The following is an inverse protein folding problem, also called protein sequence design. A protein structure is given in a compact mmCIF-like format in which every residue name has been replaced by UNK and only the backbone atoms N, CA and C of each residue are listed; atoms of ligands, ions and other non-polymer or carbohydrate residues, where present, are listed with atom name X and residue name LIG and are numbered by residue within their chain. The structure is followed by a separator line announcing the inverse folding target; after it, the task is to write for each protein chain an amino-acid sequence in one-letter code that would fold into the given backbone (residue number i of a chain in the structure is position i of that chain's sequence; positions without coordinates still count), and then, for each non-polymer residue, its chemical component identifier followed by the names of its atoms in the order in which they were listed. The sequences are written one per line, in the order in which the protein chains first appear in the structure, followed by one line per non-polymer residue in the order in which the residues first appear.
data_IF_490936711207
#
_entry.id   IF_490936711207
#
_cell.length_a   1.000
_cell.length_b   1.000
_cell.length_c   1.000
_cell.angle_alpha   90.00
_cell.angle_beta   90.00
_cell.angle_gamma   90.00
#
_symmetry.space_group_name_H-M   'P 1'
#
loop_
_entity.id
_entity.type
_entity.pdbx_description
1 polymer ?
#
# COMPACT_ATOMS: atom_id res chain seq x y z
N UNK A 1 -6.33 -9.61 26.33
CA UNK A 1 -6.96 -10.44 25.29
C UNK A 1 -6.84 -9.81 23.69
N UNK A 2 -6.70 -10.89 22.91
CA UNK A 2 -6.54 -11.29 21.38
C UNK A 2 -7.77 -10.66 20.55
N UNK A 3 -9.25 -10.62 21.33
CA UNK A 3 -10.17 -10.38 20.69
C UNK A 3 -11.14 -8.79 21.32
N UNK A 4 -10.89 -7.83 20.54
CA UNK A 4 -12.03 -7.17 20.96
C UNK A 4 -13.30 -7.32 20.44
N UNK A 5 -14.31 -7.14 20.99
CA UNK A 5 -15.84 -7.75 20.42
C UNK A 5 -15.86 -6.60 19.95
N UNK A 6 -16.07 -5.45 19.90
CA UNK A 6 -16.12 -3.87 19.60
C UNK A 6 -15.61 -4.06 18.29
N UNK A 7 -14.16 -5.04 17.51
CA UNK A 7 -13.84 -5.01 16.44
C UNK A 7 -15.33 -6.03 15.41
N UNK A 8 -15.81 -6.64 16.04
CA UNK A 8 -16.88 -7.52 15.38
C UNK A 8 -18.33 -6.89 15.26
N UNK A 9 -18.61 -6.12 16.25
CA UNK A 9 -19.54 -5.09 15.62
C UNK A 9 -19.82 -4.07 15.27
N UNK A 10 -18.54 -3.54 14.76
CA UNK A 10 -18.06 -2.95 13.68
C UNK A 10 -18.10 -2.71 12.49
N UNK A 11 -17.81 -3.77 12.12
CA UNK A 11 -17.47 -4.84 10.99
C UNK A 11 -19.10 -4.43 10.17
N UNK A 12 -18.38 -3.50 8.83
CA UNK A 12 -19.37 -3.48 7.86
C UNK A 12 -19.85 -4.61 6.78
N UNK A 13 -20.59 -5.74 7.33
CA UNK A 13 -21.06 -6.44 6.67
C UNK A 13 -21.61 -5.94 4.51
N UNK A 14 -22.25 -4.90 4.57
CA UNK A 14 -22.53 -5.01 3.49
C UNK A 14 -21.39 -5.00 2.61
N UNK A 15 -20.19 -4.36 2.87
CA UNK A 15 -19.05 -4.46 2.26
C UNK A 15 -18.71 -6.00 1.84
N UNK A 16 -18.67 -7.13 2.42
CA UNK A 16 -18.59 -8.40 2.46
C UNK A 16 -19.95 -8.38 0.86
N UNK A 17 -20.92 -8.07 1.12
CA UNK A 17 -22.19 -8.54 0.21
C UNK A 17 -21.57 -8.46 -1.24
N UNK A 18 -20.77 -6.40 -1.12
CA UNK A 18 -20.65 -6.16 -2.50
C UNK A 18 -19.47 -7.11 -3.21
N UNK A 19 -18.57 -7.46 -2.28
CA UNK A 19 -17.40 -8.34 -2.77
C UNK A 19 -17.48 -9.45 -3.37
N UNK A 20 -18.62 -10.08 -2.63
CA UNK A 20 -18.83 -11.58 -3.07
C UNK A 20 -19.37 -11.91 -4.46
N UNK A 21 -20.25 -10.77 -5.16
CA UNK A 21 -20.69 -10.91 -6.40
C UNK A 21 -19.31 -10.75 -7.95
N UNK A 22 -18.53 -9.75 -7.04
CA UNK A 22 -17.12 -9.12 -7.40
C UNK A 22 -16.21 -10.72 -8.09
N UNK A 23 -16.47 -11.41 -6.86
CA UNK A 23 -15.15 -13.03 -6.89
C UNK A 23 -15.97 -14.07 -7.77
N UNK A 24 -17.39 -14.09 -7.65
CA UNK A 24 -18.16 -14.53 -7.82
C UNK A 24 -18.10 -14.68 -10.03
N UNK A 25 -18.17 -13.56 -10.18
CA UNK A 25 -18.11 -12.80 -11.71
C UNK A 25 -16.67 -12.96 -12.61
N UNK A 26 -15.77 -12.58 -11.73
CA UNK A 26 -14.19 -13.06 -11.96
C UNK A 26 -13.84 -14.34 -12.12
N UNK A 27 -14.38 -15.20 -11.06
CA UNK A 27 -14.06 -16.70 -11.62
C UNK A 27 -14.69 -17.12 -12.75
N UNK A 28 -16.09 -16.91 -12.89
CA UNK A 28 -16.47 -17.30 -13.82
C UNK A 28 -16.07 -16.92 -15.13
N UNK A 29 -15.53 -15.61 -15.33
CA UNK A 29 -14.83 -15.02 -16.69
C UNK A 29 -13.53 -15.73 -16.55
N UNK A 30 -13.02 -15.71 -15.75
CA UNK A 30 -11.53 -16.78 -15.70
C UNK A 30 -12.00 -18.34 -16.49
N UNK A 31 -12.99 -18.41 -15.88
CA UNK A 31 -12.77 -20.16 -16.16
C UNK A 31 -13.48 -19.97 -17.46
N UNK A 32 -14.21 -20.12 -17.80
CA UNK A 32 -14.44 -19.40 -19.75
C UNK A 32 -13.33 -19.35 -20.21
N UNK A 33 -11.94 -18.78 -19.91
CA UNK A 33 -10.84 -17.97 -21.06
C UNK A 33 -9.62 -19.77 -20.66
N UNK A 34 -9.42 -20.26 -19.17
CA UNK A 34 -8.69 -20.94 -18.67
C UNK A 34 -8.95 -21.48 -17.21
N UNK A 35 -9.15 -22.93 -17.67
CA UNK A 35 -9.64 -23.68 -16.25
C UNK A 35 -8.59 -23.45 -15.53
N UNK A 36 -7.54 -23.42 -15.73
CA UNK A 36 -6.09 -23.68 -15.05
C UNK A 36 -5.99 -22.12 -14.13
N UNK A 37 -5.82 -21.73 -14.75
CA UNK A 37 -5.76 -19.74 -14.03
C UNK A 37 -7.31 -19.80 -13.17
N UNK A 38 -8.44 -20.02 -13.22
CA UNK A 38 -9.73 -20.45 -12.14
C UNK A 38 -9.45 -21.01 -11.24
N UNK A 39 -8.78 -22.31 -11.37
CA UNK A 39 -8.28 -23.14 -10.38
C UNK A 39 -7.21 -22.23 -9.23
N UNK A 40 -6.55 -21.62 -9.64
CA UNK A 40 -5.22 -20.93 -9.13
C UNK A 40 -5.75 -20.19 -8.54
N UNK A 41 -6.86 -19.22 -9.18
CA UNK A 41 -7.70 -18.00 -8.25
C UNK A 41 -8.48 -18.39 -7.11
N UNK A 42 -9.04 -19.66 -6.69
CA UNK A 42 -9.55 -20.21 -6.04
C UNK A 42 -8.47 -20.40 -4.85
N UNK A 43 -7.44 -20.81 -4.99
CA UNK A 43 -6.17 -20.87 -4.51
C UNK A 43 -6.30 -19.70 -3.49
N UNK A 44 -5.89 -18.35 -4.42
CA UNK A 44 -5.61 -17.31 -3.95
C UNK A 44 -6.65 -16.49 -3.35
N UNK A 45 -7.96 -16.94 -3.24
CA UNK A 45 -9.08 -16.07 -2.76
C UNK A 45 -9.15 -16.63 -1.45
N UNK A 46 -9.10 -18.23 -1.25
CA UNK A 46 -9.08 -18.94 -0.04
C UNK A 46 -7.58 -18.07 0.95
N UNK A 47 -6.80 -17.65 0.22
CA UNK A 47 -5.42 -17.38 0.75
C UNK A 47 -5.64 -15.87 1.34
N UNK A 48 -6.69 -15.14 0.61
CA UNK A 48 -6.48 -13.93 0.99
C UNK A 48 -8.03 -13.79 2.12
N UNK A 49 -8.89 -14.63 1.92
CA UNK A 49 -9.75 -14.65 3.04
C UNK A 49 -8.66 -15.14 4.46
N UNK A 50 -7.91 -15.95 4.41
CA UNK A 50 -7.80 -15.79 5.99
C UNK A 50 -7.07 -14.89 6.28
N UNK A 51 -5.81 -14.04 5.33
CA UNK A 51 -5.21 -13.29 5.21
C UNK A 51 -5.79 -12.21 5.82
N UNK A 52 -7.17 -11.35 5.57
CA UNK A 52 -8.18 -10.91 5.50
C UNK A 52 -7.93 -10.64 6.99
N UNK A 53 -8.75 -12.12 7.84
CA UNK A 53 -9.56 -12.60 9.30
C UNK A 53 -8.22 -12.10 9.84
N UNK A 54 -6.66 -12.65 9.37
CA UNK A 54 -5.50 -12.93 10.47
C UNK A 54 -5.06 -10.87 10.72
N UNK A 55 -5.40 -9.89 9.70
CA UNK A 55 -4.96 -8.32 9.33
C UNK A 55 -6.32 -7.85 10.46
N UNK A 56 -7.42 -8.24 10.00
CA UNK A 56 -8.37 -7.58 10.60
C UNK A 56 -8.72 -7.85 12.33
N UNK A 57 -8.27 -8.79 12.70
CA UNK A 57 -8.36 -9.16 14.10
C UNK A 57 -6.66 -8.73 15.19
N UNK A 58 -5.74 -8.39 14.31
CA UNK A 58 -4.66 -7.96 14.53
C UNK A 58 -5.15 -6.14 15.08
N UNK A 59 -4.46 -5.66 16.40
CA UNK A 59 -4.99 -4.76 16.92
C UNK A 59 -3.64 -4.04 16.41
N UNK A 60 -3.74 -3.32 15.60
CA UNK A 60 -2.69 -2.49 14.82
C UNK A 60 -2.45 -1.20 16.01
N UNK A 61 -2.96 -0.77 16.64
CA UNK A 61 -2.78 0.42 17.54
C UNK A 61 -1.95 0.01 18.77
N UNK A 62 -2.04 -1.45 19.19
CA UNK A 62 -0.84 -1.92 20.12
C UNK A 62 -0.15 -2.62 19.36
N UNK A 63 0.37 -2.25 18.08
CA UNK A 63 1.43 -2.83 17.43
C UNK A 63 2.24 -1.64 16.65
N UNK A 64 2.10 -0.44 16.96
CA UNK A 64 2.31 1.05 15.99
C UNK A 64 4.13 0.24 15.40
N UNK A 65 5.04 0.13 16.48
CA UNK A 65 6.30 -0.32 16.46
C UNK A 65 6.64 -1.07 15.29
N UNK A 66 5.80 -2.05 14.80
CA UNK A 66 6.26 -2.91 13.54
C UNK A 66 5.97 -2.04 12.34
N UNK A 67 5.14 -1.09 12.29
CA UNK A 67 4.86 -0.39 10.72
C UNK A 67 6.46 0.22 10.09
N UNK A 68 7.35 1.18 11.35
CA UNK A 68 8.15 1.04 10.60
C UNK A 68 9.47 -0.03 9.75
N UNK A 69 9.23 -1.07 10.36
CA UNK A 69 10.12 -2.36 10.07
C UNK A 69 9.32 -2.60 9.07
N UNK A 70 7.95 -2.86 8.68
CA UNK A 70 7.32 -3.60 7.29
C UNK A 70 7.57 -2.37 6.74
N UNK A 71 7.40 -1.26 6.45
CA UNK A 71 8.15 -0.22 5.78
C UNK A 71 9.80 -0.20 5.02
N UNK A 72 10.23 -0.38 6.07
CA UNK A 72 11.59 -0.64 5.40
C UNK A 72 12.03 -2.03 4.63
N UNK A 73 11.19 -2.96 4.88
CA UNK A 73 10.96 -4.56 4.21
C UNK A 73 10.59 -4.23 3.26
N UNK A 74 9.57 -3.45 2.86
CA UNK A 74 8.73 -3.25 1.54
C UNK A 74 9.80 -2.32 0.37
N UNK A 75 10.27 -1.04 1.53
CA UNK A 75 12.05 -0.71 0.86
C UNK A 75 12.75 -1.95 0.00
N UNK A 76 13.31 -2.45 1.02
CA UNK A 76 14.18 -3.91 0.65
C UNK A 76 13.78 -4.75 -0.31
N UNK A 77 12.13 -4.97 -0.47
CA UNK A 77 11.94 -5.76 -1.55
C UNK A 77 11.20 -4.87 -2.85
N UNK A 78 11.73 -3.65 -2.75
CA UNK A 78 11.21 -2.67 -4.04
C UNK A 78 12.97 -2.71 -4.48
N UNK A 79 13.68 -2.32 -3.97
CA UNK A 79 15.35 -2.63 -4.26
C UNK A 79 15.81 -4.23 -4.75
N UNK A 80 15.46 -4.89 -4.03
CA UNK A 80 15.70 -6.70 -4.28
C UNK A 80 14.87 -6.90 -6.04
N UNK A 81 13.66 -6.50 -6.18
CA UNK A 81 13.19 -6.49 -7.32
C UNK A 81 14.36 -5.88 -8.89
N UNK A 82 14.99 -4.90 -8.50
CA UNK A 82 15.68 -4.15 -9.53
C UNK A 82 17.37 -5.49 -9.97
N UNK A 83 17.37 -6.19 -8.81
CA UNK A 83 18.39 -7.10 -9.25
C UNK A 83 17.79 -8.52 -9.28
N UNK A 84 17.47 -8.79 -8.61
CA UNK A 84 16.47 -10.30 -8.24
C UNK A 84 14.82 -10.60 -8.97
N UNK A 85 14.50 -9.43 -9.96
CA UNK A 85 13.37 -8.92 -10.22
C UNK A 85 13.02 -10.19 -11.52
N UNK A 86 11.89 -10.87 -11.30
CA UNK A 86 11.60 -11.12 -13.41
C UNK A 86 11.28 -10.24 -13.91
N UNK A 87 11.20 -10.42 -15.31
CA UNK A 87 10.79 -9.49 -16.45
C UNK A 87 9.89 -10.53 -17.02
N UNK A 88 8.54 -9.25 -17.00
CA UNK A 88 7.70 -10.49 -17.58
C UNK A 88 7.05 -8.86 -18.32
N UNK A 89 6.21 -9.07 -19.29
CA UNK A 89 5.79 -8.11 -20.33
C UNK A 89 6.67 -6.47 -20.59
N UNK A 90 8.21 -6.90 -20.34
CA UNK A 90 8.98 -5.87 -20.93
C UNK A 90 9.18 -5.16 -19.03
N UNK A 91 8.90 -5.48 -18.49
CA UNK A 91 9.47 -4.85 -17.16
C UNK A 91 9.95 -5.45 -15.93
N UNK A 92 10.40 -5.53 -14.91
CA UNK A 92 11.32 -6.11 -13.90
C UNK A 92 10.09 -5.62 -12.61
N UNK A 93 9.27 -6.88 -12.13
CA UNK A 93 8.14 -6.12 -11.49
C UNK A 93 7.97 -6.74 -10.02
N UNK A 94 8.75 -8.40 -10.32
CA UNK A 94 8.32 -9.21 -10.11
C UNK A 94 9.42 -10.69 -9.48
N UNK A 95 9.00 -11.01 -7.94
CA UNK A 95 10.08 -11.89 -7.36
C UNK A 95 9.18 -13.31 -7.32
N UNK A 96 10.09 -14.04 -7.82
CA UNK A 96 9.72 -15.18 -7.43
C UNK A 96 9.80 -16.10 -6.12
N UNK A 97 8.92 -16.91 -5.50
CA UNK A 97 8.60 -17.37 -4.21
C UNK A 97 8.70 -18.82 -4.16
N UNK A 98 9.98 -19.37 -4.55
CA UNK A 98 10.21 -20.93 -4.80
C UNK A 98 9.05 -21.91 -3.92
N UNK A 99 8.91 -21.38 -2.63
CA UNK A 99 8.27 -21.82 -1.68
C UNK A 99 6.64 -22.55 -1.69
N UNK A 100 6.33 -20.83 -2.22
CA UNK A 100 5.03 -20.98 -2.79
C UNK A 100 4.55 -21.26 -4.26
N UNK A 101 5.57 -21.33 -5.00
CA UNK A 101 5.73 -21.59 -6.45
C UNK A 101 5.10 -20.57 -7.29
N UNK A 102 4.94 -19.31 -6.49
CA UNK A 102 4.18 -18.03 -7.36
C UNK A 102 5.68 -16.54 -7.17
N UNK A 103 4.68 -16.07 -7.80
CA UNK A 103 5.37 -14.74 -7.85
C UNK A 103 4.62 -13.74 -7.11
N UNK A 104 5.28 -12.74 -6.56
CA UNK A 104 4.64 -11.30 -5.81
C UNK A 104 5.26 -10.62 -6.41
N UNK A 105 4.53 -9.32 -6.61
CA UNK A 105 5.08 -8.17 -6.58
C UNK A 105 5.06 -6.87 -5.38
N UNK A 106 6.61 -6.23 -5.10
CA UNK A 106 6.74 -5.65 -3.52
C UNK A 106 5.85 -4.12 -3.71
N UNK A 107 5.23 -4.21 -5.27
CA UNK A 107 4.86 -2.40 -5.18
C UNK A 107 3.39 -2.71 -4.52
N UNK A 108 2.97 -3.99 -4.46
CA UNK A 108 1.34 -4.29 -4.08
C UNK A 108 1.60 -4.07 -2.74
N UNK A 109 2.83 -5.02 -2.14
CA UNK A 109 2.68 -5.30 -0.72
C UNK A 109 3.15 -3.77 -0.16
N UNK A 110 3.61 -3.08 -0.44
CA UNK A 110 3.80 -1.90 -0.40
C UNK A 110 2.78 -0.88 -0.07
N UNK A 111 1.86 -0.33 -0.91
CA UNK A 111 1.27 0.25 -0.80
C UNK A 111 0.10 1.06 0.74
N UNK A 112 -0.07 -0.82 1.02
CA UNK A 112 -0.93 -0.25 2.46
C UNK A 112 -0.13 0.05 3.51
N UNK A 113 1.24 -0.51 3.36
CA UNK A 113 2.23 -0.23 4.58
C UNK A 113 2.81 1.07 5.00
N UNK A 114 3.08 1.56 3.36
CA UNK A 114 3.04 3.16 3.24
C UNK A 114 2.19 3.83 3.49
N UNK A 115 0.58 3.50 3.31
CA UNK A 115 -0.82 4.67 4.36
C UNK A 115 -0.08 4.17 6.05
N UNK A 116 -0.16 3.28 6.15
CA UNK A 116 -0.06 2.72 7.35
C UNK A 116 1.45 3.92 7.76
N UNK A 117 2.48 4.03 7.20
CA UNK A 117 4.03 4.49 7.51
C UNK A 117 3.38 5.86 7.92
N UNK A 118 2.76 6.58 6.56
CA UNK A 118 2.09 8.27 7.04
C UNK A 118 1.22 8.28 8.31
N UNK A 119 0.62 7.18 8.99
CA UNK A 119 -0.28 7.45 9.74
C UNK A 119 0.77 7.43 10.76
N UNK A 120 1.60 6.16 11.12
CA UNK A 120 2.18 6.23 12.03
C UNK A 120 3.24 7.64 12.55
N UNK A 121 3.50 8.27 10.97
CA UNK A 121 4.39 9.21 11.50
C UNK A 121 3.85 10.53 11.69
N UNK A 122 2.64 11.03 11.01
CA UNK A 122 1.75 11.58 11.90
C UNK A 122 1.30 11.38 13.25
N UNK A 123 0.99 10.60 13.42
CA UNK A 123 0.68 10.52 14.74
C UNK A 123 1.89 10.70 15.85
N UNK A 124 3.24 10.17 15.95
CA UNK A 124 4.12 10.34 16.46
C UNK A 124 4.85 12.67 16.44
N UNK A 125 4.70 12.73 15.04
CA UNK A 125 4.65 14.13 14.94
C UNK A 125 3.55 14.74 14.45
N UNK A 126 2.29 15.22 15.34
CA UNK A 126 0.88 15.51 15.43
C UNK A 126 1.06 17.25 14.78
N UNK A 127 -0.18 17.84 13.64
CA UNK A 127 0.68 18.60 13.23
C UNK A 127 0.42 20.16 14.09
N UNK A 128 0.71 20.97 14.19
CA UNK A 128 1.21 22.16 14.63
C UNK A 128 -0.01 22.82 14.85
N UNK A 129 -0.16 23.97 15.17
CA UNK A 129 -1.63 24.99 15.25
C UNK A 129 -1.33 25.92 13.80
N UNK A 130 -0.01 26.16 13.50
CA UNK A 130 0.51 26.93 12.22
C UNK A 130 0.34 25.60 11.12
N UNK A 131 0.22 24.80 11.09
CA UNK A 131 0.50 23.68 10.32
C UNK A 131 1.89 23.64 10.42
N UNK A 132 2.79 22.06 9.55
CA UNK A 132 3.76 21.59 9.12
C UNK A 132 4.72 22.84 8.98
N UNK A 133 5.92 22.54 9.37
CA UNK A 133 7.07 23.73 8.77
C UNK A 133 7.41 23.13 7.53
N UNK A 134 8.75 23.68 6.67
CA UNK A 134 9.01 23.40 5.35
C UNK A 134 9.72 21.95 6.06
N UNK A 135 10.41 21.78 6.96
CA UNK A 135 11.23 20.81 7.06
C UNK A 135 10.64 19.70 7.91
N UNK A 136 9.60 19.81 8.40
CA UNK A 136 8.37 18.86 8.59
C UNK A 136 8.18 18.10 6.97
N UNK A 137 7.63 19.01 6.24
CA UNK A 137 7.28 18.79 4.98
C UNK A 137 8.39 18.03 3.77
N UNK A 138 9.97 18.39 4.15
CA UNK A 138 10.71 17.56 3.42
C UNK A 138 11.30 16.21 4.36
N UNK A 139 11.15 15.87 5.54
CA UNK A 139 10.46 14.73 5.90
C UNK A 139 9.59 13.83 5.67
N UNK A 140 8.62 14.34 5.87
CA UNK A 140 7.37 13.45 4.88
C UNK A 140 7.45 13.20 3.74
N UNK A 141 8.19 14.16 2.74
CA UNK A 141 8.18 14.12 1.62
C UNK A 141 9.26 12.78 1.12
N UNK A 142 10.60 12.54 1.83
CA UNK A 142 11.35 11.51 1.86
C UNK A 142 10.52 10.47 2.05
N UNK A 143 9.91 9.84 3.09
CA UNK A 143 8.84 8.95 3.20
C UNK A 143 8.14 8.72 1.64
N UNK A 144 7.28 9.71 0.98
CA UNK A 144 6.91 9.40 -0.05
C UNK A 144 7.72 9.59 -1.34
N UNK A 145 8.39 10.03 -1.46
CA UNK A 145 9.07 9.71 -2.82
C UNK A 145 10.59 8.72 -2.44
N UNK A 146 10.75 7.99 -1.61
CA UNK A 146 11.58 7.11 -1.83
C UNK A 146 11.05 5.90 -2.16
N UNK A 147 9.46 5.25 -1.99
CA UNK A 147 8.87 4.12 -2.43
C UNK A 147 8.81 4.81 -3.76
N UNK A 148 7.84 6.06 -4.00
CA UNK A 148 7.56 6.26 -5.31
C UNK A 148 8.62 6.70 -6.18
N UNK A 149 9.78 6.97 -6.48
CA UNK A 149 11.26 6.90 -6.99
C UNK A 149 11.60 5.17 -7.85
N UNK A 150 11.78 4.46 -6.69
CA UNK A 150 12.30 2.59 -6.92
C UNK A 150 10.97 1.82 -7.67
N UNK A 151 9.70 2.41 -7.22
CA UNK A 151 8.37 1.93 -8.36
C UNK A 151 8.28 2.56 -9.81
N UNK A 152 9.04 3.29 -9.55
CA UNK A 152 8.84 4.97 -11.47
C UNK A 152 9.60 4.08 -12.07
N UNK A 153 10.88 3.38 -11.22
CA UNK A 153 12.19 3.14 -11.82
C UNK A 153 11.60 1.83 -12.69
N UNK A 154 10.88 0.84 -11.74
CA UNK A 154 9.97 -0.52 -12.12
C UNK A 154 9.40 -0.38 -13.27
N UNK A 155 9.37 0.66 -14.62
CA UNK A 155 8.65 1.36 -15.52
C UNK A 155 6.88 1.19 -14.99
N UNK A 156 6.89 0.97 -13.73
CA UNK A 156 5.15 1.46 -12.71
C UNK A 156 4.71 2.51 -12.74
N UNK A 157 4.81 3.57 -13.91
CA UNK A 157 4.27 4.96 -13.28
C UNK A 157 2.81 5.25 -12.93
N UNK A 158 1.89 4.13 -13.23
CA UNK A 158 0.90 4.36 -12.74
C UNK A 158 0.65 4.04 -10.77
N UNK A 159 1.69 2.94 -10.42
CA UNK A 159 1.59 2.46 -9.27
C UNK A 159 2.04 3.83 -8.54
N UNK A 160 3.05 4.33 -8.86
CA UNK A 160 4.12 5.17 -8.27
C UNK A 160 3.29 6.57 -8.50
N UNK A 161 1.94 7.41 -9.20
CA UNK A 161 1.97 8.19 -9.28
C UNK A 161 0.54 7.71 -8.00
N UNK A 162 -0.28 7.26 -7.52
CA UNK A 162 -1.11 6.42 -7.25
C UNK A 162 -0.61 6.71 -5.16
N UNK A 163 0.86 6.33 -5.15
CA UNK A 163 1.25 6.55 -4.06
C UNK A 163 1.57 8.09 -3.89
N UNK A 164 2.47 8.84 -4.95
CA UNK A 164 2.37 10.14 -4.75
C UNK A 164 1.31 11.09 -4.67
N UNK A 165 0.18 10.89 -5.25
CA UNK A 165 -1.01 11.62 -4.77
C UNK A 165 -1.37 11.63 -3.73
N UNK A 166 -1.46 9.88 -3.17
CA UNK A 166 -2.19 9.90 -1.94
C UNK A 166 -1.23 10.25 -0.52
N UNK A 167 0.06 10.40 -0.86
CA UNK A 167 1.10 10.86 0.26
C UNK A 167 0.74 12.27 0.19
N UNK A 168 0.99 12.82 -0.77
CA UNK A 168 0.73 14.76 -1.04
C UNK A 168 -0.50 14.95 -0.73
N UNK A 169 -1.50 14.20 -1.12
CA UNK A 169 -2.79 14.40 -0.54
C UNK A 169 -2.89 14.13 0.84
N UNK A 170 -2.52 13.37 1.44
CA UNK A 170 -2.37 13.54 3.24
C UNK A 170 -1.75 14.17 3.52
N UNK A 171 -0.69 15.05 2.91
CA UNK A 171 0.09 15.80 3.57
C UNK A 171 -1.33 17.43 3.51
N UNK A 172 -1.88 17.36 2.17
CA UNK A 172 -2.76 18.71 1.94
C UNK A 172 -3.83 18.77 2.94
N UNK A 173 -4.15 17.71 3.60
CA UNK A 173 -5.80 17.58 4.28
C UNK A 173 -5.32 17.58 5.97
N UNK A 174 -4.24 16.89 6.00
CA UNK A 174 -3.54 17.21 7.40
C UNK A 174 -2.75 18.91 8.04
N UNK A 175 -2.31 19.53 7.09
CA UNK A 175 -2.12 21.17 7.00
C UNK A 175 -1.16 21.26 6.95
N UNK A 176 -0.34 20.87 6.21
CA UNK A 176 0.81 21.49 5.27
C UNK A 176 0.70 23.10 5.34
N UNK A 177 1.52 24.37 5.93
CA UNK A 177 1.25 25.48 5.85
C UNK A 177 1.56 25.67 4.37
N UNK A 178 0.29 26.21 4.14
CA UNK A 178 -0.27 26.38 2.54
C UNK A 178 1.00 27.69 1.73
N UNK A 179 1.93 28.45 2.39
CA UNK A 179 2.98 28.97 1.69
C UNK A 179 3.93 28.00 1.23
N UNK A 180 4.32 26.58 2.07
CA UNK A 180 5.15 25.61 0.90
C UNK A 180 4.21 25.62 -0.71
N UNK A 181 2.88 25.37 -0.38
CA UNK A 181 1.81 24.79 -1.49
C UNK A 181 2.19 26.04 -2.54
N UNK A 182 2.19 27.17 -2.30
CA UNK A 182 2.25 27.88 -3.19
C UNK A 182 4.07 28.32 -3.74
N UNK A 183 4.23 28.02 -3.21
CA UNK A 183 5.93 28.31 -3.41
C UNK A 183 6.24 27.47 -4.23
N UNK A 184 5.82 25.96 -4.10
CA UNK A 184 5.69 24.75 -4.69
C UNK A 184 5.10 24.80 -6.24
N UNK A 185 3.97 25.85 -6.18
CA UNK A 185 3.57 25.81 -7.49
C UNK A 185 3.80 27.41 -8.31
N UNK A 186 4.33 27.82 -7.50
CA UNK A 186 5.07 29.08 -8.38
C UNK A 186 6.14 28.24 -8.85
N UNK A 187 7.17 27.87 -7.89
CA UNK A 187 8.27 27.19 -8.68
C UNK A 187 8.48 26.53 -10.10
N UNK A 188 7.39 25.60 -9.65
CA UNK A 188 7.23 24.82 -11.07
C UNK A 188 6.51 25.15 -11.95
N UNK A 189 6.16 26.38 -12.45
CA UNK A 189 5.40 27.05 -13.00
C UNK A 189 4.39 26.78 -13.75
N UNK A 190 3.63 26.38 -12.82
CA UNK A 190 1.84 25.98 -12.76
C UNK A 190 1.20 26.95 -12.50
#
# INVERSE_FOLDING_TARGET
RLFDKRIISHFDYLLIIFVLPLIFLSYHLISETNEQLANKQIVYFTISFFAFFIVFILPIRKKLRIIPTLYWIGIVLLIAVEFWGLSKLGAKRWIFIPFLGTTIQPSELIKPVFILMLGYLIHHKPPPKDGYSFVDFLYFSFYILLPFLLIAKEPDLGTALVLLFVGYGILFIIGVNWKIWATIIITLGI
#
